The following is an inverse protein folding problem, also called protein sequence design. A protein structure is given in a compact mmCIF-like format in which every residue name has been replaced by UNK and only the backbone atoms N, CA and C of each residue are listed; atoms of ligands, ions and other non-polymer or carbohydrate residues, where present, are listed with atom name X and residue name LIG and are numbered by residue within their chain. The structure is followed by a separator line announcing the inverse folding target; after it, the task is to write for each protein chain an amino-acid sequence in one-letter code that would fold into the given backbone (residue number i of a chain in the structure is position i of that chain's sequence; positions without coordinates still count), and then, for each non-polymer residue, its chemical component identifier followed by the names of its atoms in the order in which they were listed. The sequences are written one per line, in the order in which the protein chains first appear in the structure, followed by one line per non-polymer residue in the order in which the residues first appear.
data_IF_605233021711
#
_entry.id   IF_605233021711
#
_cell.length_a   1.000
_cell.length_b   1.000
_cell.length_c   1.000
_cell.angle_alpha   90.00
_cell.angle_beta   90.00
_cell.angle_gamma   90.00
#
_symmetry.space_group_name_H-M   'P 1'
#
loop_
_entity.id
_entity.type
_entity.pdbx_description
1 polymer ?
#
# COMPACT_ATOMS: atom_id res chain seq x y z
N UNK A 1 9.56 6.66 -7.00
CA UNK A 1 9.73 5.26 -7.45
C UNK A 1 8.90 4.96 -8.57
N UNK A 2 9.32 3.98 -9.72
CA UNK A 2 8.00 3.35 -10.43
C UNK A 2 8.20 1.93 -10.21
N UNK A 3 6.66 1.35 -10.14
CA UNK A 3 6.72 -0.22 -9.94
C UNK A 3 7.76 -0.70 -9.15
N UNK A 4 8.00 -0.32 -8.02
CA UNK A 4 9.14 -0.29 -6.62
C UNK A 4 10.14 -0.47 -7.26
N UNK A 5 10.67 0.32 -8.22
CA UNK A 5 11.85 0.57 -8.46
C UNK A 5 12.50 1.96 -8.33
N UNK A 6 13.73 2.34 -8.19
CA UNK A 6 13.91 3.81 -8.01
C UNK A 6 13.90 4.52 -9.32
N UNK A 7 13.62 5.53 -9.43
CA UNK A 7 13.74 6.28 -10.69
C UNK A 7 14.96 6.92 -10.32
N UNK A 8 16.20 6.89 -11.09
CA UNK A 8 17.83 7.39 -11.18
C UNK A 8 17.88 8.00 -11.38
N UNK A 9 16.79 9.05 -12.60
CA UNK A 9 17.40 10.15 -13.11
C UNK A 9 15.88 10.89 -13.37
N UNK A 10 15.14 10.89 -12.31
CA UNK A 10 14.24 12.21 -12.17
C UNK A 10 14.07 13.36 -12.67
N UNK A 11 16.01 13.80 -12.09
CA UNK A 11 16.18 15.30 -12.11
C UNK A 11 16.95 15.09 -13.80
N UNK A 12 16.84 14.45 -14.48
CA UNK A 12 17.97 14.98 -15.69
C UNK A 12 17.10 14.34 -17.02
N UNK A 13 15.83 13.88 -16.53
CA UNK A 13 15.00 13.20 -18.07
C UNK A 13 13.99 13.45 -17.99
N UNK A 14 13.00 14.89 -18.39
CA UNK A 14 11.79 14.78 -18.77
C UNK A 14 10.79 13.72 -19.31
N UNK A 15 10.98 12.59 -19.56
CA UNK A 15 10.64 11.29 -20.28
C UNK A 15 10.26 10.24 -18.84
N UNK A 16 9.34 9.94 -18.73
CA UNK A 16 9.28 8.61 -17.50
C UNK A 16 9.68 7.70 -18.72
N UNK A 17 9.86 7.10 -17.16
CA UNK A 17 10.34 5.09 -17.52
C UNK A 17 9.40 4.69 -18.78
N UNK A 18 10.26 3.79 -19.55
CA UNK A 18 8.88 2.86 -20.27
C UNK A 18 8.32 2.04 -19.21
N UNK A 19 6.55 2.48 -19.29
CA UNK A 19 5.78 1.52 -18.14
C UNK A 19 6.44 -0.27 -18.28
N UNK A 20 6.14 -0.86 -17.42
CA UNK A 20 6.44 -2.28 -17.48
C UNK A 20 5.05 -3.06 -18.08
N UNK A 21 5.74 -3.92 -19.52
CA UNK A 21 4.78 -5.21 -19.98
C UNK A 21 4.01 -5.82 -18.94
N UNK A 22 4.84 -5.94 -17.36
CA UNK A 22 4.14 -6.70 -16.92
C UNK A 22 2.61 -6.86 -16.46
N UNK A 23 2.03 -8.13 -16.63
CA UNK A 23 0.34 -8.28 -16.37
C UNK A 23 0.43 -9.20 -15.21
N UNK A 24 0.99 -8.60 -14.14
CA UNK A 24 1.03 -9.79 -12.96
C UNK A 24 -0.37 -10.04 -11.91
N UNK A 25 -1.40 -9.66 -12.60
CA UNK A 25 -2.71 -10.06 -11.95
C UNK A 25 -3.79 -8.90 -11.83
N UNK A 26 -4.79 -9.65 -11.26
CA UNK A 26 -6.09 -8.96 -10.61
C UNK A 26 -5.64 -9.01 -9.10
N UNK A 27 -5.84 -8.19 -8.50
CA UNK A 27 -6.21 -7.69 -7.19
C UNK A 27 -7.30 -6.99 -6.70
N UNK A 28 -8.46 -7.67 -6.00
CA UNK A 28 -9.30 -7.33 -5.48
C UNK A 28 -9.48 -7.03 -4.13
N UNK A 29 -9.98 -6.03 -3.62
CA UNK A 29 -10.05 -5.75 -2.29
C UNK A 29 -11.17 -5.18 -1.70
N UNK A 30 -12.08 -5.74 -0.65
CA UNK A 30 -12.94 -5.52 -0.36
C UNK A 30 -12.97 -5.25 1.30
N UNK A 31 -13.00 -4.02 1.66
CA UNK A 31 -13.46 -3.78 3.43
C UNK A 31 -14.87 -3.79 3.41
N UNK A 32 -15.43 -4.50 4.67
CA UNK A 32 -16.34 -4.72 5.73
C UNK A 32 -16.18 -4.70 6.59
N UNK A 33 -16.04 -3.04 7.01
CA UNK A 33 -15.94 -2.63 8.36
C UNK A 33 -14.57 -2.71 8.55
N UNK A 34 -14.23 -3.42 9.84
CA UNK A 34 -12.56 -3.78 10.08
C UNK A 34 -12.04 -5.01 9.44
N UNK A 35 -12.75 -5.43 8.10
CA UNK A 35 -12.72 -6.87 7.80
C UNK A 35 -12.56 -6.72 6.10
N UNK A 36 -11.13 -6.84 6.15
CA UNK A 36 -10.60 -6.54 4.77
C UNK A 36 -10.51 -8.11 3.89
N UNK A 37 -11.00 -8.27 3.05
CA UNK A 37 -11.04 -9.42 2.05
C UNK A 37 -10.30 -9.11 0.94
N UNK A 38 -9.30 -9.99 0.87
CA UNK A 38 -8.06 -9.63 -0.58
C UNK A 38 -8.37 -11.10 -1.23
N UNK A 39 -8.11 -11.05 -2.68
CA UNK A 39 -8.16 -11.76 -3.75
C UNK A 39 -7.20 -11.59 -4.75
N UNK A 40 -6.48 -12.09 -5.06
CA UNK A 40 -5.06 -11.97 -6.34
C UNK A 40 -5.21 -13.29 -7.25
N UNK A 41 -5.92 -12.86 -8.22
CA UNK A 41 -5.45 -13.67 -9.30
C UNK A 41 -4.28 -13.59 -10.28
N UNK A 42 -3.29 -14.30 -10.38
CA UNK A 42 -2.09 -13.84 -10.87
C UNK A 42 -2.56 -14.40 -12.58
N UNK A 43 -1.61 -14.02 -13.80
CA UNK A 43 -1.70 -14.78 -15.16
C UNK A 43 -0.75 -15.74 -14.86
N UNK A 44 0.18 -16.11 -14.46
CA UNK A 44 1.02 -17.16 -14.00
C UNK A 44 0.91 -17.74 -12.92
N UNK A 45 1.93 -18.62 -12.69
CA UNK A 45 1.69 -19.48 -11.63
C UNK A 45 2.48 -18.28 -10.65
N UNK A 46 2.45 -18.79 -9.42
CA UNK A 46 2.97 -18.05 -7.97
C UNK A 46 3.07 -19.07 -7.44
N UNK A 47 4.19 -19.30 -6.33
CA UNK A 47 4.52 -20.42 -5.34
C UNK A 47 3.81 -20.00 -4.06
N UNK A 48 4.05 -18.37 -3.85
CA UNK A 48 3.79 -17.74 -2.41
C UNK A 48 3.15 -16.07 -2.23
N UNK A 49 2.02 -16.19 -2.07
CA UNK A 49 1.55 -14.36 -2.47
C UNK A 49 1.55 -14.02 -0.80
N UNK A 50 2.16 -12.72 -0.49
CA UNK A 50 1.65 -11.86 0.74
C UNK A 50 1.09 -10.89 0.52
N UNK A 51 0.02 -10.43 1.11
CA UNK A 51 -0.39 -9.38 1.10
C UNK A 51 -0.10 -8.10 2.26
N UNK A 52 -0.13 -7.08 2.16
CA UNK A 52 0.58 -6.23 2.69
C UNK A 52 -0.93 -5.26 2.76
N UNK A 53 -0.99 -4.62 4.16
CA UNK A 53 -2.13 -3.75 4.32
C UNK A 53 -1.67 -2.78 5.03
N UNK A 54 -1.82 -1.56 4.45
CA UNK A 54 -1.31 0.22 5.59
C UNK A 54 -2.84 0.34 5.52
N UNK A 55 -2.95 0.97 6.74
CA UNK A 55 -3.99 1.99 7.05
C UNK A 55 -3.11 3.29 7.21
N UNK A 56 -3.10 4.00 6.26
CA UNK A 56 -2.56 5.62 5.80
C UNK A 56 -3.60 6.96 6.61
N UNK A 57 -3.16 7.38 7.17
CA UNK A 57 -3.28 8.84 8.11
C UNK A 57 -3.38 9.92 7.14
N UNK A 58 -4.00 10.74 7.19
CA UNK A 58 -3.96 12.34 6.41
C UNK A 58 -4.10 13.48 7.01
N UNK A 59 -3.51 14.47 7.07
CA UNK A 59 -4.25 16.15 7.42
C UNK A 59 -3.65 16.06 9.25
N UNK A 60 -2.26 15.15 9.45
CA UNK A 60 -1.97 14.96 10.37
C UNK A 60 -0.77 16.38 10.84
N UNK A 61 -1.33 16.96 12.29
CA UNK A 61 -0.67 17.95 11.98
C UNK A 61 0.90 17.98 13.01
N UNK A 62 1.98 18.11 13.12
CA UNK A 62 2.89 18.45 14.50
C UNK A 62 3.35 20.02 14.15
N UNK A 63 3.33 20.66 15.26
CA UNK A 63 3.82 21.70 15.78
C UNK A 63 5.97 21.35 16.11
N UNK A 64 6.69 22.09 15.10
CA UNK A 64 8.02 21.84 15.30
C UNK A 64 9.15 22.99 16.27
N UNK A 65 8.88 22.42 17.68
CA UNK A 65 9.07 23.55 18.49
C UNK A 65 10.50 23.75 18.57
N UNK A 66 11.79 22.99 17.61
CA UNK A 66 13.01 23.46 17.63
C UNK A 66 13.66 22.61 16.42
N UNK A 67 14.75 23.59 15.83
CA UNK A 67 15.43 23.05 14.42
C UNK A 67 15.18 23.79 13.01
N UNK A 68 15.72 23.65 11.82
CA UNK A 68 15.03 24.11 11.07
C UNK A 68 13.92 24.49 10.50
N UNK A 69 13.13 24.06 11.04
CA UNK A 69 11.07 24.38 10.64
C UNK A 69 10.74 24.70 11.95
N UNK A 70 11.23 24.98 12.86
CA UNK A 70 11.08 25.60 14.38
C UNK A 70 9.78 26.33 13.89
N UNK A 71 8.87 26.60 14.78
CA UNK A 71 7.61 27.42 14.69
C UNK A 71 6.97 27.20 13.51
N UNK A 72 7.36 26.27 12.46
CA UNK A 72 5.92 25.71 11.52
C UNK A 72 5.23 24.34 12.19
N UNK A 73 4.04 24.34 11.83
CA UNK A 73 3.43 23.74 11.55
C UNK A 73 3.32 22.62 10.35
N UNK A 74 3.75 21.34 10.27
CA UNK A 74 3.84 20.31 9.56
C UNK A 74 2.57 19.53 9.12
N UNK A 75 1.63 19.70 8.10
CA UNK A 75 0.89 18.67 7.52
C UNK A 75 1.22 17.74 6.92
N UNK A 76 1.05 16.09 7.63
CA UNK A 76 1.63 14.88 6.83
C UNK A 76 0.37 14.56 6.45
N UNK A 77 0.29 14.36 4.85
CA UNK A 77 -0.34 13.43 4.59
C UNK A 77 0.47 11.68 4.25
N UNK A 78 -0.32 10.89 4.05
CA UNK A 78 0.59 9.55 3.88
C UNK A 78 1.14 8.86 5.07
N UNK A 79 0.78 9.13 6.49
CA UNK A 79 1.44 8.43 7.56
C UNK A 79 0.66 7.40 7.48
N UNK A 80 1.83 6.20 7.50
CA UNK A 80 1.08 4.72 7.97
C UNK A 80 0.68 4.40 9.49
N UNK A 81 -0.20 4.65 9.57
CA UNK A 81 -0.75 4.26 11.40
C UNK A 81 -1.19 2.80 11.98
N UNK A 82 -1.18 2.00 10.86
CA UNK A 82 -1.40 0.15 10.82
C UNK A 82 -0.60 -0.33 9.74
N UNK A 83 0.28 -1.46 9.57
CA UNK A 83 1.08 -1.88 8.73
C UNK A 83 0.75 -3.96 8.95
N UNK A 84 -0.19 -3.96 8.40
CA UNK A 84 -0.24 -5.76 8.67
C UNK A 84 -0.08 -6.78 7.34
N UNK A 85 0.46 -7.83 7.32
CA UNK A 85 0.86 -9.13 6.68
C UNK A 85 0.04 -10.24 6.77
N UNK A 86 -0.61 -10.50 5.98
CA UNK A 86 -1.02 -11.91 5.71
C UNK A 86 -0.60 -12.84 4.44
N UNK A 87 -0.34 -13.65 4.44
CA UNK A 87 -0.10 -15.38 3.36
C UNK A 87 -1.52 -14.96 3.35
N UNK A 88 -1.38 -15.42 1.40
CA UNK A 88 -2.73 -15.51 0.57
C UNK A 88 -2.91 -16.92 0.60
N UNK A 89 -3.55 -17.92 1.01
CA UNK A 89 -4.13 -19.35 0.94
C UNK A 89 -4.21 -19.25 -0.63
N UNK A 90 -3.83 -20.57 -1.56
CA UNK A 90 -4.05 -20.89 -2.59
C UNK A 90 -6.24 -21.43 -2.72
N UNK A 91 -6.79 -20.67 -3.75
CA UNK A 91 -7.80 -20.83 -4.24
C UNK A 91 -8.12 -21.62 -5.35
N UNK A 92 -9.30 -21.87 -6.16
CA UNK A 92 -9.64 -22.43 -6.95
C UNK A 92 -9.01 -21.68 -8.42
N UNK A 93 -9.07 -20.20 -8.11
CA UNK A 93 -8.82 -19.53 -9.45
C UNK A 93 -8.05 -18.39 -8.87
N UNK A 94 -7.10 -18.33 -8.21
CA UNK A 94 -5.94 -17.46 -7.38
C UNK A 94 -5.44 -17.79 -5.59
N UNK A 95 -5.44 -16.72 -5.15
CA UNK A 95 -5.13 -16.52 -3.67
C UNK A 95 -5.97 -16.02 -3.37
N UNK A 96 -6.22 -16.04 -1.93
CA UNK A 96 -7.18 -15.46 -1.11
C UNK A 96 -6.78 -15.34 0.45
N UNK A 97 -7.49 -14.41 1.54
CA UNK A 97 -6.96 -14.43 2.56
C UNK A 97 -8.04 -13.20 3.42
N UNK A 98 -7.90 -13.08 4.18
CA UNK A 98 -9.04 -11.72 4.89
C UNK A 98 -8.16 -11.65 6.36
N UNK A 99 -8.16 -10.93 7.03
CA UNK A 99 -7.51 -9.90 7.94
C UNK A 99 -8.56 -8.81 8.48
N UNK A 100 -8.06 -8.95 9.87
CA UNK A 100 -8.58 -7.67 10.90
C UNK A 100 -7.59 -6.51 10.83
N UNK A 101 -7.64 -5.47 10.42
CA UNK A 101 -7.29 -4.39 10.37
C UNK A 101 -7.46 -3.78 11.14
N UNK A 102 -6.66 -2.30 11.86
CA UNK A 102 -7.36 -1.77 13.26
C UNK A 102 -7.37 -0.51 12.27
N UNK A 103 -8.65 0.34 11.37
CA UNK A 103 -9.03 2.12 11.19
C UNK A 103 -9.20 3.22 12.10
N UNK A 104 -8.66 2.92 13.72
CA UNK A 104 -8.04 4.14 14.43
C UNK A 104 -8.01 5.18 13.52
N UNK A 105 -8.01 6.12 13.79
CA UNK A 105 -7.73 7.24 12.96
C UNK A 105 -6.32 8.01 13.84
N UNK A 106 -6.76 7.84 14.99
CA UNK A 106 -6.43 9.04 16.58
C UNK A 106 -6.21 10.53 15.87
N UNK A 107 -5.44 11.25 15.45
CA UNK A 107 -5.73 12.19 15.16
C UNK A 107 -5.54 12.99 13.82
N UNK A 108 -5.89 11.58 12.80
CA UNK A 108 -5.80 11.94 11.31
C UNK A 108 -7.45 12.54 11.14
N UNK A 109 -7.33 13.34 10.22
CA UNK A 109 -8.50 14.17 9.71
C UNK A 109 -9.10 12.89 8.46
N UNK A 110 -8.66 12.23 7.88
CA UNK A 110 -8.75 10.98 7.03
C UNK A 110 -8.08 9.87 7.24
N UNK A 111 -8.44 9.14 6.37
CA UNK A 111 -8.08 7.72 6.76
C UNK A 111 -8.46 6.83 5.07
N UNK A 112 -7.08 6.22 4.66
CA UNK A 112 -7.17 5.08 3.64
C UNK A 112 -6.58 4.38 3.69
N UNK A 113 -6.73 3.12 2.51
CA UNK A 113 -6.21 1.93 3.04
C UNK A 113 -5.25 1.98 1.52
N UNK A 114 -4.43 1.14 1.46
CA UNK A 114 -3.72 0.43 0.24
C UNK A 114 -3.05 -0.48 0.82
N UNK A 115 -3.17 -1.34 -0.32
CA UNK A 115 -3.20 -3.32 -0.22
C UNK A 115 -2.05 -3.33 -1.51
N UNK A 116 -1.11 -3.84 -1.10
CA UNK A 116 -0.60 -4.43 -2.27
C UNK A 116 0.04 -6.07 -1.74
N UNK A 117 0.21 -6.90 -2.95
CA UNK A 117 0.90 -7.90 -3.02
C UNK A 117 2.32 -8.22 -3.71
N UNK A 118 3.07 -9.42 -2.76
CA UNK A 118 4.18 -9.64 -3.06
C UNK A 118 4.33 -11.27 -3.41
N UNK A 119 5.23 -11.69 -3.93
CA UNK A 119 5.84 -13.14 -4.27
C UNK A 119 7.18 -13.29 -3.34
N UNK A 120 6.95 -14.53 -2.46
CA UNK A 120 7.35 -15.13 -1.40
C UNK A 120 7.72 -13.83 -0.10
N UNK A 121 9.22 -13.64 0.26
CA UNK A 121 9.81 -12.53 0.43
C UNK A 121 10.40 -11.18 -0.14
N UNK A 122 10.35 -11.07 -1.38
CA UNK A 122 10.19 -10.08 -2.34
C UNK A 122 9.67 -8.71 -1.87
N UNK A 123 10.61 -7.69 -1.49
CA UNK A 123 10.03 -6.53 -1.01
C UNK A 123 9.16 -5.68 -2.24
N UNK A 124 9.39 -6.68 -4.07
CA UNK A 124 8.77 -5.62 -4.68
C UNK A 124 7.07 -6.24 -5.09
N UNK A 125 6.73 -5.27 -5.20
CA UNK A 125 4.97 -5.12 -5.29
C UNK A 125 4.64 -6.22 -6.60
N UNK A 126 3.89 -7.20 -6.81
CA UNK A 126 3.52 -7.33 -8.12
C UNK A 126 2.58 -6.71 -8.36
N UNK A 127 1.30 -5.97 -6.97
CA UNK A 127 -0.20 -5.28 -7.93
C UNK A 127 -0.38 -4.49 -6.72
N UNK A 128 -0.81 -3.68 -6.56
CA UNK A 128 -1.25 -2.68 -5.77
C UNK A 128 -2.65 -1.62 -5.68
N UNK A 129 -4.01 -1.59 -5.30
CA UNK A 129 -5.05 -0.93 -4.91
C UNK A 129 -4.86 -0.27 -3.77
N UNK A 130 -5.66 0.81 -3.58
CA UNK A 130 -5.91 1.74 -2.59
C UNK A 130 -7.20 2.67 -2.48
N UNK A 131 -7.82 3.13 -1.73
CA UNK A 131 -9.32 4.19 -1.33
C UNK A 131 -9.04 4.36 -0.05
N UNK A 132 -9.90 5.77 0.26
CA UNK A 132 -10.65 6.29 1.54
C UNK A 132 -11.43 5.19 2.04
N UNK A 133 -10.87 5.38 3.35
CA UNK A 133 -12.01 4.13 4.12
C UNK A 133 -12.95 5.34 5.24
N UNK A 134 -12.48 6.61 5.74
CA UNK A 134 -12.87 7.33 6.06
C UNK A 134 -12.60 8.82 5.72
#
# INVERSE_FOLDING_TARGET
MLDGKEWKQWWTRRQLPKPSSARPGELTVVRNDSVVDIRFVPTAETKRIIAHVAVLGFGLETEVERGENAGKTLTHDFVVLNLSEVPLAAAADGHGGRLWVDTESGAAVRTALAVWVSAGDSPLPLQAAGGWIK
#
